data_IF_561081047009
#
_entry.id   IF_561081047009
#
_cell.length_a   1.000
_cell.length_b   1.000
_cell.length_c   1.000
_cell.angle_alpha   90.00
_cell.angle_beta   90.00
_cell.angle_gamma   90.00
#
_symmetry.space_group_name_H-M   'P 1'
#
loop_
_entity.id
_entity.type
_entity.pdbx_description
1 polymer ?
#
# COMPACT_ATOMS: atom_id res chain seq x y z
N UNK A 1 -1.21 11.59 32.27
CA UNK A 1 -0.37 11.54 31.13
C UNK A 1 -0.48 12.48 29.70
N UNK A 2 0.65 13.13 29.64
CA UNK A 2 0.16 13.69 28.04
C UNK A 2 0.69 12.81 26.98
N UNK A 3 -0.15 12.30 25.64
CA UNK A 3 0.04 11.66 24.61
C UNK A 3 1.38 12.12 23.92
N UNK A 4 1.88 11.00 23.41
CA UNK A 4 3.66 11.30 22.85
C UNK A 4 2.75 11.71 21.17
N UNK A 5 3.71 12.95 20.91
CA UNK A 5 2.99 13.24 19.31
C UNK A 5 3.82 12.12 18.58
N UNK A 6 3.29 11.97 17.16
CA UNK A 6 3.75 11.24 16.03
C UNK A 6 5.13 11.12 16.45
N UNK A 7 6.27 12.50 16.38
CA UNK A 7 7.31 12.48 16.14
C UNK A 7 8.00 12.49 17.12
N UNK A 8 7.27 12.38 18.25
CA UNK A 8 7.98 11.83 19.40
C UNK A 8 8.33 10.25 19.76
N UNK A 9 6.87 9.35 19.21
CA UNK A 9 6.84 8.27 18.94
C UNK A 9 8.22 7.48 18.31
N UNK A 10 8.15 8.31 16.84
CA UNK A 10 9.15 8.22 15.24
C UNK A 10 10.87 8.19 16.12
N UNK A 11 10.92 9.42 16.57
CA UNK A 11 12.47 9.66 17.12
C UNK A 11 12.78 8.66 17.93
N UNK A 12 12.30 7.77 18.80
CA UNK A 12 12.28 6.47 19.42
C UNK A 12 12.97 5.44 18.66
N UNK A 13 12.41 4.99 17.30
CA UNK A 13 12.77 4.01 16.70
C UNK A 13 14.31 3.65 16.89
N UNK A 14 14.52 2.47 16.56
CA UNK A 14 16.12 2.15 16.38
C UNK A 14 16.60 2.29 15.14
N UNK A 15 18.15 2.76 14.58
CA UNK A 15 18.27 3.34 13.56
C UNK A 15 19.18 2.66 13.43
N UNK A 16 19.50 1.31 13.31
CA UNK A 16 20.36 -0.27 12.68
C UNK A 16 19.20 -0.69 11.32
N UNK A 17 18.57 0.29 11.07
CA UNK A 17 18.09 -0.40 9.58
C UNK A 17 17.53 0.71 8.94
N UNK A 18 18.22 1.65 8.30
CA UNK A 18 17.88 3.09 7.75
C UNK A 18 17.18 2.76 6.32
N UNK A 19 15.77 3.11 6.13
CA UNK A 19 14.67 3.19 5.41
C UNK A 19 14.89 4.48 4.38
N UNK A 20 15.29 4.92 3.58
CA UNK A 20 14.96 5.76 2.52
C UNK A 20 13.27 6.10 2.16
N UNK A 21 12.99 5.07 2.39
CA UNK A 21 11.27 5.03 1.74
C UNK A 21 10.96 3.72 0.78
N UNK A 22 9.85 3.87 0.54
CA UNK A 22 9.53 2.87 -1.01
C UNK A 22 10.25 3.07 -1.99
N UNK A 23 10.95 1.67 -2.87
CA UNK A 23 11.22 1.48 -3.72
C UNK A 23 10.58 1.34 -5.25
N UNK A 24 9.76 0.55 -4.99
CA UNK A 24 9.03 -0.46 -6.00
C UNK A 24 7.37 -1.22 -4.99
N UNK A 25 6.90 -1.41 -5.66
CA UNK A 25 5.51 -2.44 -5.16
C UNK A 25 5.30 -3.08 -6.67
N UNK A 26 5.79 -4.91 -5.95
CA UNK A 26 5.50 -5.76 -6.96
C UNK A 26 4.09 -6.74 -6.83
N UNK A 27 3.57 -6.64 -8.14
CA UNK A 27 2.50 -7.47 -8.44
C UNK A 27 2.54 -8.53 -8.64
N UNK A 28 2.35 -9.53 -8.36
CA UNK A 28 2.28 -11.04 -9.29
C UNK A 28 0.79 -11.11 -9.64
N UNK A 29 1.10 -11.08 -11.20
CA UNK A 29 -0.76 -11.11 -11.62
C UNK A 29 -0.87 -12.16 -12.92
N UNK A 30 -2.10 -11.84 -12.93
CA UNK A 30 -2.08 -13.62 -14.28
C UNK A 30 -2.08 -12.87 -15.60
N UNK A 31 -1.80 -11.63 -15.69
CA UNK A 31 -1.87 -11.16 -16.86
C UNK A 31 -0.76 -9.86 -16.71
N UNK A 32 0.49 -9.57 -16.52
CA UNK A 32 0.97 -8.15 -16.76
C UNK A 32 0.76 -7.20 -17.75
N UNK A 33 0.99 -7.95 -18.59
CA UNK A 33 0.35 -7.17 -20.32
C UNK A 33 -0.93 -6.57 -19.57
N UNK A 34 -1.77 -6.75 -19.41
CA UNK A 34 -3.29 -6.19 -19.20
C UNK A 34 -3.43 -5.26 -18.15
N UNK A 35 -2.32 -6.03 -16.91
CA UNK A 35 -2.68 -5.18 -15.48
C UNK A 35 -1.90 -3.88 -15.92
N UNK A 36 -0.73 -3.77 -16.81
CA UNK A 36 -0.17 -2.57 -17.08
C UNK A 36 -0.48 -2.07 -17.81
N UNK A 37 -1.69 -2.60 -18.82
CA UNK A 37 -2.40 -1.27 -19.69
C UNK A 37 -3.00 -0.64 -18.51
N UNK A 38 -3.67 -1.18 -17.71
CA UNK A 38 -4.77 -0.83 -16.82
C UNK A 38 -4.59 0.41 -15.50
N UNK A 39 -3.54 0.01 -15.58
CA UNK A 39 -2.79 0.92 -14.26
C UNK A 39 -2.57 2.16 -15.01
N UNK A 40 -1.69 2.06 -16.60
CA UNK A 40 -1.17 3.24 -17.34
C UNK A 40 -2.62 4.12 -17.35
N UNK A 41 -3.96 3.44 -18.11
CA UNK A 41 -4.77 4.18 -18.85
C UNK A 41 -5.47 4.46 -17.58
N UNK A 42 -5.84 3.69 -16.34
CA UNK A 42 -6.84 4.12 -15.85
C UNK A 42 -5.89 5.24 -14.67
N UNK A 43 -4.70 4.62 -14.04
CA UNK A 43 -4.45 6.02 -13.21
C UNK A 43 -3.12 6.65 -13.01
N UNK A 44 -3.22 6.77 -14.90
CA UNK A 44 -2.02 7.58 -15.36
C UNK A 44 -0.81 7.69 -15.56
N UNK A 45 0.18 6.34 -14.89
CA UNK A 45 1.32 5.65 -14.96
C UNK A 45 1.86 5.79 -16.00
N UNK A 46 3.25 5.97 -16.07
CA UNK A 46 4.07 5.96 -17.47
C UNK A 46 5.00 4.75 -17.48
N UNK A 47 5.07 4.11 -18.76
CA UNK A 47 5.97 2.99 -19.21
C UNK A 47 7.52 3.64 -18.84
N UNK A 48 7.65 2.52 -17.79
CA UNK A 48 9.63 2.93 -17.62
C UNK A 48 10.47 1.64 -18.14
N UNK A 49 10.31 0.56 -17.84
CA UNK A 49 10.73 -0.37 -18.09
C UNK A 49 10.41 -1.83 -18.39
N UNK A 50 11.04 -2.64 -18.85
CA UNK A 50 10.34 -4.11 -18.90
C UNK A 50 11.64 -4.80 -18.91
N UNK A 51 10.96 -6.03 -18.75
CA UNK A 51 12.23 -7.86 -18.48
C UNK A 51 10.88 -8.74 -18.66
N UNK A 52 11.70 -9.20 -20.31
CA UNK A 52 10.82 -10.34 -20.44
C UNK A 52 11.56 -11.58 -21.78
N UNK A 53 11.03 -12.39 -22.52
CA UNK A 53 11.83 -13.54 -23.45
C UNK A 53 12.84 -13.13 -24.22
N UNK A 54 12.29 -11.21 -24.39
CA UNK A 54 13.03 -10.47 -25.42
C UNK A 54 14.30 -9.61 -24.63
N UNK A 55 14.68 -9.88 -23.42
CA UNK A 55 15.61 -9.17 -22.83
C UNK A 55 16.59 -10.57 -21.40
N UNK A 56 16.19 -11.70 -22.26
CA UNK A 56 16.38 -13.05 -22.17
C UNK A 56 16.05 -13.58 -20.40
N UNK A 57 14.79 -12.91 -19.84
CA UNK A 57 14.18 -13.74 -19.15
C UNK A 57 13.38 -14.08 -19.61
N UNK A 58 13.34 -15.90 -19.31
CA UNK A 58 12.50 -16.46 -20.00
C UNK A 58 11.21 -17.58 -18.92
N UNK A 59 11.21 -16.70 -18.21
CA UNK A 59 10.10 -17.84 -17.35
C UNK A 59 8.90 -16.42 -16.62
N UNK A 60 9.33 -15.45 -16.96
CA UNK A 60 8.43 -14.21 -16.27
C UNK A 60 8.48 -13.41 -17.17
N UNK A 61 7.30 -12.46 -17.44
CA UNK A 61 7.41 -10.74 -17.80
C UNK A 61 7.21 -10.41 -16.34
N UNK A 62 7.59 -9.03 -16.86
CA UNK A 62 7.62 -8.43 -15.93
C UNK A 62 7.95 -6.59 -16.48
N UNK A 63 6.57 -5.68 -16.20
CA UNK A 63 6.51 -4.37 -16.75
C UNK A 63 6.29 -3.51 -15.39
N UNK A 64 7.42 -2.47 -15.79
CA UNK A 64 7.42 -1.38 -14.65
C UNK A 64 6.85 -0.14 -15.41
N UNK A 65 6.10 0.23 -14.25
CA UNK A 65 5.54 1.56 -14.63
C UNK A 65 5.83 2.72 -13.56
N UNK A 66 5.68 4.05 -14.05
CA UNK A 66 6.06 5.35 -12.96
C UNK A 66 5.07 6.27 -13.19
N UNK A 67 4.59 6.98 -11.80
CA UNK A 67 4.00 7.96 -11.37
C UNK A 67 4.71 8.94 -10.42
N UNK A 68 5.30 9.86 -10.24
CA UNK A 68 6.11 10.72 -9.41
C UNK A 68 7.38 9.48 -9.25
N UNK A 69 6.91 9.35 -7.89
CA UNK A 69 8.18 8.29 -7.09
C UNK A 69 7.73 7.07 -6.98
N UNK A 70 6.64 6.99 -7.46
CA UNK A 70 5.71 5.52 -7.53
C UNK A 70 6.05 4.45 -8.43
N UNK A 71 6.39 3.50 -7.99
CA UNK A 71 7.18 2.25 -9.22
C UNK A 71 6.10 1.37 -8.92
N UNK A 72 5.62 0.56 -9.90
CA UNK A 72 5.12 -0.79 -9.70
C UNK A 72 5.12 -1.55 -10.83
N UNK A 73 5.58 -2.47 -10.51
CA UNK A 73 6.24 -3.74 -10.90
C UNK A 73 4.78 -4.74 -11.05
N UNK A 74 4.55 -5.00 -12.69
CA UNK A 74 3.58 -6.13 -12.77
C UNK A 74 4.11 -7.59 -13.35
N UNK A 75 3.90 -8.58 -12.62
CA UNK A 75 4.72 -9.47 -13.10
C UNK A 75 3.90 -11.05 -13.16
N UNK A 76 4.15 -11.73 -14.65
CA UNK A 76 3.36 -12.54 -14.47
C UNK A 76 4.64 -13.74 -14.98
N UNK A 77 4.37 -15.33 -14.68
CA UNK A 77 4.84 -16.42 -15.14
C UNK A 77 4.96 -16.55 -16.67
N UNK A 78 5.35 -16.82 -17.75
CA UNK A 78 5.49 -17.67 -18.74
C UNK A 78 5.05 -19.59 -18.69
N UNK A 79 4.84 -19.95 -17.67
CA UNK A 79 4.54 -21.34 -17.31
C UNK A 79 3.95 -21.38 -16.02
N UNK A 80 2.78 -22.72 -16.20
CA UNK A 80 1.69 -23.26 -15.12
C UNK A 80 3.29 -23.74 -13.94
N UNK A 81 4.04 -24.08 -14.10
CA UNK A 81 4.72 -24.60 -13.08
C UNK A 81 6.11 -23.35 -12.41
N UNK A 82 5.37 -22.24 -11.86
CA UNK A 82 6.29 -21.42 -11.42
C UNK A 82 6.07 -20.63 -10.01
N UNK A 83 6.94 -19.83 -8.40
CA UNK A 83 5.72 -19.51 -7.67
C UNK A 83 4.99 -18.47 -8.19
N UNK A 84 5.18 -17.82 -8.94
CA UNK A 84 4.28 -16.77 -9.84
C UNK A 84 2.95 -16.95 -9.89
N UNK A 85 2.90 -18.25 -10.40
CA UNK A 85 1.74 -18.82 -11.08
C UNK A 85 0.99 -19.38 -9.95
N UNK A 86 1.30 -19.82 -8.52
CA UNK A 86 1.17 -20.31 -7.29
C UNK A 86 0.60 -19.33 -6.37
N UNK A 87 0.91 -18.02 -6.47
CA UNK A 87 0.63 -16.73 -5.89
C UNK A 87 -0.69 -16.40 -6.90
N UNK A 88 -0.64 -16.31 -8.12
CA UNK A 88 -1.74 -15.96 -8.56
C UNK A 88 -2.79 -17.05 -7.99
N UNK A 89 -3.06 -18.55 -8.58
CA UNK A 89 -4.18 -19.08 -8.33
C UNK A 89 -4.36 -19.08 -6.93
N UNK A 90 -3.69 -18.97 -5.88
CA UNK A 90 -4.26 -19.47 -4.34
C UNK A 90 -5.06 -17.43 -4.45
N UNK A 91 -4.26 -15.88 -4.49
CA UNK A 91 -4.36 -14.98 -3.93
C UNK A 91 -5.31 -13.95 -5.26
N UNK A 92 -5.48 -14.34 -6.51
CA UNK A 92 -5.76 -13.52 -7.69
C UNK A 92 -4.54 -12.62 -7.89
N UNK A 93 -4.89 -11.29 -8.63
CA UNK A 93 -3.77 -10.11 -8.57
C UNK A 93 -3.08 -9.60 -7.32
N UNK A 94 -2.26 -10.07 -7.05
CA UNK A 94 -1.97 -9.82 -5.42
C UNK A 94 -0.27 -8.51 -5.47
N UNK A 95 -0.49 -7.72 -3.83
CA UNK A 95 0.90 -7.60 -3.69
C UNK A 95 1.88 -8.66 -3.52
N UNK A 96 2.80 -8.81 -4.07
CA UNK A 96 4.09 -9.53 -3.41
C UNK A 96 4.76 -9.18 -2.65
N UNK A 97 5.76 -7.99 -2.97
CA UNK A 97 6.39 -7.29 -3.29
C UNK A 97 6.58 -5.87 -2.50
N UNK A 98 6.94 -5.43 -1.27
CA UNK A 98 6.48 -4.19 -1.09
C UNK A 98 8.81 -3.90 -0.45
N UNK A 99 9.12 -3.07 -1.94
CA UNK A 99 9.96 -3.14 -1.84
C UNK A 99 10.53 -1.53 -1.27
N UNK A 100 12.01 -1.89 -0.14
CA UNK A 100 12.54 -0.83 0.90
C UNK A 100 13.82 -0.02 -0.03
N UNK A 101 13.58 1.40 -0.25
CA UNK A 101 15.13 1.73 -0.54
C UNK A 101 16.16 2.13 0.63
N UNK A 102 17.24 1.23 0.96
CA UNK A 102 17.80 1.21 1.73
C UNK A 102 19.42 1.58 1.37
N UNK A 103 20.63 2.04 2.30
CA UNK A 103 22.11 2.21 1.65
C UNK A 103 22.79 0.75 1.59
N UNK A 104 22.35 0.02 2.11
CA UNK A 104 23.57 -1.07 1.95
C UNK A 104 22.35 -2.46 2.47
N UNK A 105 21.91 -2.96 1.02
CA UNK A 105 21.21 -4.52 0.81
C UNK A 105 21.88 -5.48 2.04
N UNK A 106 23.25 -5.60 1.54
CA UNK A 106 23.71 -6.82 2.44
C UNK A 106 23.90 -6.29 4.08
N UNK A 107 23.87 -5.03 4.65
CA UNK A 107 23.58 -5.20 6.28
C UNK A 107 22.61 -5.54 6.80
N UNK A 108 21.30 -4.74 5.41
CA UNK A 108 19.95 -4.80 6.25
C UNK A 108 19.20 -6.13 5.90
N UNK A 109 19.86 -7.21 5.69
CA UNK A 109 19.34 -8.52 5.57
C UNK A 109 20.40 -9.51 6.80
N UNK A 110 21.21 -9.23 6.97
CA UNK A 110 22.15 -9.74 7.83
C UNK A 110 21.25 -9.04 9.47
N UNK A 111 20.91 -7.87 9.58
CA UNK A 111 20.25 -7.51 10.25
C UNK A 111 19.18 -7.85 10.89
N UNK A 112 18.53 -7.64 9.93
CA UNK A 112 17.13 -8.42 9.86
C UNK A 112 16.92 -10.27 10.23
N UNK A 113 17.53 -10.49 9.55
CA UNK A 113 17.86 -12.22 9.65
C UNK A 113 18.42 -12.91 11.07
N UNK A 114 19.24 -12.16 11.75
CA UNK A 114 19.96 -12.16 12.81
C UNK A 114 18.76 -11.78 14.34
N UNK A 115 17.70 -10.90 13.78
CA UNK A 115 16.84 -10.29 14.60
C UNK A 115 15.18 -11.68 14.85
N UNK A 116 15.76 -12.61 13.54
CA UNK A 116 14.83 -14.02 13.44
C UNK A 116 13.75 -13.42 12.05
N UNK A 117 14.30 -12.64 11.43
CA UNK A 117 13.80 -12.26 9.91
C UNK A 117 13.55 -13.86 9.31
N UNK A 118 12.68 -14.16 8.57
CA UNK A 118 12.79 -15.34 7.60
C UNK A 118 13.66 -15.25 6.38
N UNK A 119 14.60 -15.82 5.68
CA UNK A 119 15.16 -15.13 4.82
C UNK A 119 14.24 -15.74 3.77
N UNK A 120 14.12 -14.40 2.53
CA UNK A 120 13.52 -14.56 1.25
C UNK A 120 14.87 -14.46 0.15
N UNK A 121 15.34 -13.86 0.03
CA UNK A 121 16.42 -13.68 -0.95
C UNK A 121 17.82 -13.68 -0.03
N UNK A 122 18.62 -14.22 -0.31
CA UNK A 122 20.12 -14.44 0.31
C UNK A 122 20.56 -12.60 -0.69
N UNK A 123 21.19 -12.32 0.09
CA UNK A 123 21.88 -10.77 -0.60
C UNK A 123 22.75 -11.25 -1.85
N UNK A 124 22.59 -10.57 -2.98
CA UNK A 124 23.03 -11.02 -4.23
C UNK A 124 23.32 -9.14 -4.73
N UNK A 125 24.32 -9.31 -6.19
CA UNK A 125 24.49 -7.63 -6.69
C UNK A 125 24.21 -8.36 -8.06
N UNK A 126 23.74 -7.05 -8.84
CA UNK A 126 23.27 -7.57 -10.36
C UNK A 126 24.07 -6.31 -11.44
N UNK A 127 24.74 -6.72 -12.45
CA UNK A 127 25.50 -5.69 -12.53
C UNK A 127 25.08 -5.71 -13.88
N UNK A 128 25.48 -4.61 -14.65
CA UNK A 128 25.03 -4.44 -16.38
C UNK A 128 26.49 -3.35 -16.50
N UNK A 129 25.85 -3.26 -17.76
CA UNK A 129 27.12 -2.01 -18.61
C UNK A 129 26.85 -0.50 -17.75
N UNK A 130 25.18 -0.60 -17.09
CA UNK A 130 25.09 1.21 -16.35
C UNK A 130 25.46 0.92 -14.86
N UNK A 131 26.05 -0.18 -14.54
CA UNK A 131 26.33 -0.49 -13.05
C UNK A 131 25.74 -1.10 -12.14
N UNK A 132 25.65 -1.06 -10.57
CA UNK A 132 25.18 -2.14 -10.02
C UNK A 132 24.14 -1.61 -9.21
N UNK A 133 23.04 -2.77 -9.04
CA UNK A 133 21.90 -2.85 -7.56
C UNK A 133 22.23 -3.77 -6.95
N UNK A 134 22.23 -3.75 -5.62
CA UNK A 134 22.40 -4.47 -5.02
C UNK A 134 20.81 -4.68 -3.78
N UNK A 135 20.54 -6.23 -3.75
CA UNK A 135 19.54 -6.48 -3.05
C UNK A 135 19.42 -7.53 -2.33
N UNK A 136 18.23 -7.75 -1.51
CA UNK A 136 18.09 -9.24 -0.83
C UNK A 136 16.74 -8.79 0.27
N UNK A 137 16.49 -10.26 0.52
CA UNK A 137 14.76 -9.46 1.31
C UNK A 137 14.70 -11.10 2.10
N UNK A 138 12.96 -10.23 2.75
CA UNK A 138 12.83 -11.19 4.16
C UNK A 138 11.01 -11.44 3.63
N UNK A 139 10.87 -12.22 4.46
CA UNK A 139 9.26 -12.06 4.98
C UNK A 139 8.57 -11.58 5.82
N UNK A 140 7.74 -11.47 5.39
CA UNK A 140 6.82 -10.45 6.92
C UNK A 140 5.75 -11.39 6.47
N UNK A 141 4.61 -10.62 7.08
CA UNK A 141 3.23 -11.25 7.35
C UNK A 141 2.70 -12.04 6.16
N UNK A 142 1.86 -13.09 5.59
CA UNK A 142 1.60 -14.22 4.71
C UNK A 142 2.72 -15.12 4.03
N UNK A 143 2.91 -14.51 2.98
CA UNK A 143 3.77 -14.92 1.61
C UNK A 143 4.36 -13.19 1.32
N UNK A 144 3.85 -12.04 1.90
CA UNK A 144 4.38 -10.44 1.89
C UNK A 144 6.39 -10.87 1.84
N UNK A 145 6.71 -10.06 1.20
CA UNK A 145 8.39 -9.70 0.84
C UNK A 145 8.46 -8.33 1.05
N UNK A 146 9.61 -8.07 2.06
CA UNK A 146 10.30 -6.84 1.94
C UNK A 146 11.52 -7.22 1.54
N UNK A 147 11.77 -6.59 0.05
CA UNK A 147 12.91 -6.15 -0.18
C UNK A 147 13.51 -4.96 -0.27
N UNK A 148 14.92 -4.97 0.18
CA UNK A 148 15.77 -4.75 0.17
C UNK A 148 16.95 -4.25 -1.00
N UNK A 149 16.25 -2.58 -1.26
CA UNK A 149 17.45 -2.29 -2.32
C UNK A 149 18.05 -1.18 -2.50
N UNK A 150 19.57 -1.30 -2.89
CA UNK A 150 20.68 -0.28 -3.01
C UNK A 150 20.81 -0.20 -4.33
N UNK A 151 20.71 1.06 -4.88
CA UNK A 151 20.70 1.60 -5.57
C UNK A 151 21.80 2.84 -6.07
N UNK A 152 22.96 3.02 -5.53
CA UNK A 152 23.38 4.16 -5.63
C UNK A 152 24.46 4.26 -6.82
N UNK A 153 25.09 2.46 -7.07
CA UNK A 153 25.72 2.47 -7.97
C UNK A 153 25.03 2.09 -9.51
N UNK A 154 23.58 3.34 -9.75
CA UNK A 154 22.81 2.29 -10.97
C UNK A 154 21.92 3.34 -11.56
N UNK A 155 22.38 3.63 -12.98
CA UNK A 155 22.18 4.62 -13.55
C UNK A 155 21.09 4.29 -14.84
N UNK A 156 20.90 2.82 -15.09
CA UNK A 156 19.64 2.19 -15.96
C UNK A 156 18.61 2.56 -15.97
N UNK A 157 17.88 1.96 -16.82
CA UNK A 157 16.47 2.47 -16.92
C UNK A 157 15.41 2.05 -15.53
N UNK A 158 16.15 0.78 -15.07
CA UNK A 158 15.49 0.15 -13.61
C UNK A 158 16.42 -0.17 -13.16
N UNK A 159 16.69 -1.72 -13.27
CA UNK A 159 17.43 -2.39 -12.55
C UNK A 159 18.29 -3.71 -13.68
N UNK A 160 19.52 -4.24 -13.59
CA UNK A 160 19.94 -5.07 -14.86
C UNK A 160 18.72 -6.16 -14.92
N UNK A 161 18.99 -6.50 -16.21
CA UNK A 161 17.81 -7.26 -17.18
C UNK A 161 16.66 -6.53 -17.60
N UNK A 162 16.30 -5.43 -17.31
CA UNK A 162 15.42 -4.63 -17.58
C UNK A 162 15.84 -3.49 -18.84
N UNK A 163 15.05 -3.59 -19.88
CA UNK A 163 15.46 -2.21 -20.85
C UNK A 163 14.24 -1.42 -20.80
N UNK A 164 14.92 -0.21 -21.36
CA UNK A 164 13.79 0.86 -21.16
C UNK A 164 12.37 0.22 -22.13
N UNK A 165 10.93 0.54 -21.79
CA UNK A 165 10.03 0.25 -22.50
C UNK A 165 8.95 1.68 -22.90
N UNK A 166 9.14 1.69 -24.12
CA UNK A 166 8.43 3.02 -24.50
C UNK A 166 7.46 2.25 -25.39
N UNK A 167 5.99 3.18 -25.30
CA UNK A 167 4.81 2.87 -25.91
C UNK A 167 4.12 4.57 -26.44
N UNK A 168 3.56 4.35 -27.44
CA UNK A 168 2.82 5.30 -28.50
C UNK A 168 1.60 5.89 -27.64
N UNK A 169 1.60 5.39 -26.62
CA UNK A 169 0.58 6.00 -25.52
C UNK A 169 0.51 6.25 -24.08
N UNK A 170 0.82 7.64 -24.17
CA UNK A 170 0.95 8.07 -22.92
C UNK A 170 -0.01 8.78 -22.55
N UNK A 171 -1.02 8.38 -21.33
CA UNK A 171 -2.12 9.12 -20.79
C UNK A 171 -1.27 10.33 -20.01
N UNK A 172 -2.15 11.39 -20.02
CA UNK A 172 -1.92 12.12 -18.50
C UNK A 172 -1.61 11.90 -17.33
N UNK A 173 -0.90 12.56 -16.52
CA UNK A 173 -0.68 11.92 -15.33
C UNK A 173 -1.84 12.58 -14.30
N UNK A 174 -2.42 11.67 -13.10
CA UNK A 174 -3.17 11.47 -12.49
C UNK A 174 -2.83 12.36 -10.94
N UNK A 175 -1.74 13.01 -11.17
CA UNK A 175 -1.50 14.42 -10.24
C UNK A 175 -0.73 12.98 -8.79
N UNK A 176 -0.83 11.78 -8.92
CA UNK A 176 -0.24 10.93 -7.84
C UNK A 176 1.68 11.21 -8.10
N UNK A 177 1.92 11.02 -6.95
CA UNK A 177 3.22 11.35 -6.15
C UNK A 177 4.01 10.57 -5.72
N UNK A 178 3.32 9.82 -4.58
CA UNK A 178 4.71 8.74 -3.69
C UNK A 178 3.30 8.04 -3.17
N UNK A 179 3.95 6.78 -2.43
CA UNK A 179 3.40 5.98 -1.79
C UNK A 179 3.45 6.60 -0.40
N UNK A 180 2.37 6.66 0.54
CA UNK A 180 2.01 7.19 1.54
C UNK A 180 2.40 6.45 2.85
N UNK A 181 0.92 5.13 2.82
CA UNK A 181 1.58 4.17 3.48
C UNK A 181 0.93 2.48 2.75
N UNK A 182 1.06 1.33 3.25
CA UNK A 182 0.58 0.53 2.99
C UNK A 182 -0.23 -0.55 3.88
N UNK A 183 -1.07 -1.14 3.82
CA UNK A 183 -1.87 -1.79 5.06
C UNK A 183 -1.50 -3.43 4.80
N UNK A 184 -1.49 -4.01 5.43
CA UNK A 184 -1.04 -5.35 6.22
C UNK A 184 -2.53 -6.10 6.79
N UNK A 185 -3.26 -6.96 6.29
CA UNK A 185 -4.33 -7.22 6.75
C UNK A 185 -3.90 -8.87 7.16
N UNK A 186 -3.38 -9.01 8.74
CA UNK A 186 -3.58 -10.59 9.08
C UNK A 186 -4.41 -11.59 9.83
N UNK A 187 -4.10 -12.81 10.31
CA UNK A 187 -4.90 -13.05 11.03
C UNK A 187 -5.31 -12.86 12.30
N UNK A 188 -6.24 -13.74 13.03
CA UNK A 188 -7.10 -13.81 14.47
C UNK A 188 -6.10 -13.70 15.31
N UNK A 189 -5.80 -12.89 15.88
CA UNK A 189 -4.52 -12.71 17.13
C UNK A 189 -3.47 -12.51 16.64
N UNK A 190 -2.91 -12.04 15.45
CA UNK A 190 -1.99 -12.51 14.88
C UNK A 190 -1.47 -10.54 15.10
N UNK A 191 -1.84 -9.61 14.94
CA UNK A 191 -1.86 -8.36 14.85
C UNK A 191 -0.18 -7.97 15.76
N UNK A 192 -1.00 -8.31 17.10
CA UNK A 192 0.37 -8.42 18.13
C UNK A 192 1.31 -9.12 17.73
N UNK A 193 1.81 -9.82 17.18
CA UNK A 193 2.41 -10.68 16.62
C UNK A 193 3.49 -10.16 15.51
N UNK A 194 2.76 -9.24 15.00
CA UNK A 194 3.01 -9.03 13.36
C UNK A 194 3.51 -7.75 13.75
N UNK A 195 2.85 -6.91 14.48
CA UNK A 195 3.59 -5.61 15.15
C UNK A 195 5.02 -5.37 16.09
N UNK A 196 5.10 -6.93 17.17
CA UNK A 196 6.79 -7.20 17.61
C UNK A 196 7.12 -7.69 16.90
N UNK A 197 7.05 -8.22 15.16
CA UNK A 197 7.61 -8.93 14.76
C UNK A 197 8.36 -7.42 14.21
N UNK A 198 7.84 -6.49 13.79
CA UNK A 198 8.06 -5.04 12.96
C UNK A 198 9.41 -4.16 13.85
N UNK A 199 8.79 -4.51 15.26
CA UNK A 199 9.66 -3.45 16.40
C UNK A 199 11.01 -4.41 16.48
N UNK A 200 11.07 -5.57 16.56
CA UNK A 200 12.24 -6.90 16.65
C UNK A 200 13.17 -6.61 15.93
N UNK A 201 12.64 -7.01 14.31
CA UNK A 201 13.15 -6.85 13.28
C UNK A 201 13.64 -6.22 12.72
N UNK A 202 13.08 -5.03 12.03
CA UNK A 202 12.69 -3.88 11.42
C UNK A 202 12.98 -2.46 11.89
N UNK A 203 12.89 -2.69 13.56
CA UNK A 203 13.27 -1.58 14.37
C UNK A 203 12.23 -0.23 14.08
N UNK A 204 11.30 -0.80 13.62
CA UNK A 204 9.93 -0.08 13.79
C UNK A 204 9.47 0.22 15.29
N UNK A 205 8.45 1.02 15.05
CA UNK A 205 8.02 1.84 16.69
C UNK A 205 6.14 1.93 16.06
N UNK A 206 5.55 1.08 16.89
CA UNK A 206 4.18 1.80 16.92
C UNK A 206 3.41 2.86 17.38
N UNK A 207 3.33 3.88 16.24
CA UNK A 207 3.20 5.56 16.24
C UNK A 207 1.53 5.24 16.46
N UNK A 208 0.81 4.38 16.11
CA UNK A 208 -1.08 4.82 16.51
C UNK A 208 -1.43 3.25 16.07
N UNK A 209 -2.69 3.36 17.57
CA UNK A 209 -3.40 2.36 18.23
C UNK A 209 -4.76 2.28 18.11
N UNK A 210 -5.70 1.59 17.17
CA UNK A 210 -7.02 1.64 17.29
C UNK A 210 -7.31 0.15 18.35
N UNK A 211 -8.33 0.45 19.13
CA UNK A 211 -9.08 -1.02 19.48
C UNK A 211 -10.33 -0.96 18.39
N UNK A 212 -10.98 -1.92 19.13
CA UNK A 212 -12.41 -2.72 18.67
C UNK A 212 -13.46 -1.51 19.07
N UNK A 213 -13.03 -0.44 20.27
CA UNK A 213 -14.00 0.10 20.17
C UNK A 213 -14.36 1.59 19.83
N UNK A 214 -12.57 1.77 19.43
CA UNK A 214 -12.22 2.96 18.62
C UNK A 214 -13.10 2.55 17.06
N UNK A 215 -13.04 1.69 16.48
CA UNK A 215 -13.81 0.99 15.35
C UNK A 215 -14.76 -0.20 14.90
N UNK A 216 -15.79 0.19 15.33
CA UNK A 216 -16.74 -0.42 15.18
C UNK A 216 -17.88 0.15 14.36
N UNK A 217 -18.81 -0.77 14.02
CA UNK A 217 -19.99 -0.01 13.24
C UNK A 217 -20.93 -0.93 13.77
N UNK A 218 -22.45 -0.75 14.34
CA UNK A 218 -23.41 -1.61 14.53
C UNK A 218 -23.14 -3.29 14.15
N UNK A 219 -22.43 -3.58 13.16
CA UNK A 219 -22.47 -4.69 12.64
C UNK A 219 -20.98 -5.15 12.66
N UNK A 220 -19.64 -4.83 12.55
CA UNK A 220 -18.91 -5.59 12.65
C UNK A 220 -17.62 -4.48 13.39
N UNK A 221 -16.43 -4.83 13.99
CA UNK A 221 -14.77 -4.21 14.06
C UNK A 221 -14.11 -4.79 13.88
N UNK A 222 -12.60 -3.97 13.59
CA UNK A 222 -11.19 -4.47 13.38
C UNK A 222 -10.28 -3.86 14.56
N UNK A 223 -9.26 -4.10 15.06
CA UNK A 223 -8.10 -3.44 15.47
C UNK A 223 -6.98 -3.18 14.62
N UNK A 224 -6.66 -1.77 14.41
CA UNK A 224 -5.48 -1.47 13.91
C UNK A 224 -4.59 -1.05 14.85
N UNK A 225 -2.92 -1.28 14.44
CA UNK A 225 -2.09 -0.79 14.64
C UNK A 225 -1.02 -0.47 13.29
N UNK A 226 -0.59 1.06 13.85
CA UNK A 226 0.23 1.90 12.51
C UNK A 226 1.79 1.92 13.12
N UNK A 227 2.87 0.51 12.27
CA UNK A 227 4.10 0.57 12.27
C UNK A 227 4.63 1.87 11.71
N UNK A 228 6.02 2.58 12.14
CA UNK A 228 6.40 3.54 11.21
C UNK A 228 8.20 3.17 11.78
N UNK A 229 8.93 3.48 10.39
CA UNK A 229 10.02 3.67 10.66
C UNK A 229 10.82 5.14 11.12
N UNK A 230 12.22 5.28 11.09
CA UNK A 230 12.50 6.44 12.56
C UNK A 230 12.95 7.88 11.56
N UNK A 231 12.14 7.44 10.52
CA UNK A 231 12.04 8.82 9.67
C UNK A 231 10.62 9.14 9.47
N UNK A 232 10.31 8.15 9.77
CA UNK A 232 8.07 8.58 9.24
C UNK A 232 7.92 8.25 7.71
N UNK A 233 9.09 7.99 6.55
CA UNK A 233 8.50 7.77 5.37
C UNK A 233 8.08 6.09 4.78
N UNK A 234 8.15 5.35 6.03
CA UNK A 234 7.53 4.20 5.77
C UNK A 234 6.60 3.71 6.49
N UNK A 235 5.38 3.39 6.53
CA UNK A 235 4.42 3.21 7.54
C UNK A 235 3.28 2.16 6.98
N UNK A 236 3.03 1.03 7.90
CA UNK A 236 2.55 -0.37 7.55
C UNK A 236 1.44 -0.33 8.78
N UNK A 237 0.57 0.23 8.55
CA UNK A 237 -0.77 -0.19 9.24
C UNK A 237 -1.23 -1.94 9.12
N UNK A 238 -0.97 -2.32 10.25
CA UNK A 238 -1.12 -3.75 10.26
C UNK A 238 -2.98 -4.03 11.01
N UNK A 239 -4.08 -4.67 10.31
CA UNK A 239 -5.15 -5.32 10.75
C UNK A 239 -5.21 -6.58 11.31
N UNK A 240 -5.93 -6.74 12.22
CA UNK A 240 -6.70 -7.64 12.40
C UNK A 240 -8.26 -8.39 12.54
N UNK A 241 -8.88 -9.02 12.44
CA UNK A 241 -10.23 -9.15 12.40
C UNK A 241 -10.76 -8.56 13.96
N UNK A 242 -11.76 -8.45 14.33
CA UNK A 242 -12.38 -8.07 15.57
C UNK A 242 -13.55 -9.09 16.01
N UNK A 243 -14.11 -9.40 16.74
CA UNK A 243 -15.90 -9.50 17.43
C UNK A 243 -16.21 -8.57 17.19
N UNK A 244 -17.48 -8.84 16.34
CA UNK A 244 -18.94 -8.04 15.83
C UNK A 244 -19.96 -8.50 15.97
N UNK A 245 -21.07 -8.48 15.16
CA UNK A 245 -22.34 -9.00 15.25
C UNK A 245 -22.45 -9.74 14.04
N UNK A 246 -22.15 -9.41 13.19
CA UNK A 246 -20.98 -9.96 11.59
C UNK A 246 -20.20 -10.07 11.10
N UNK A 247 -19.79 -10.65 10.07
CA UNK A 247 -18.49 -10.78 9.51
C UNK A 247 -17.58 -9.61 9.35
N UNK A 248 -16.65 -9.53 10.32
CA UNK A 248 -15.14 -8.27 9.88
C UNK A 248 -14.94 -8.59 8.03
N UNK A 249 -15.11 -7.38 7.74
CA UNK A 249 -14.19 -6.81 6.14
C UNK A 249 -12.18 -7.64 6.45
N UNK A 250 -12.16 -7.89 7.26
CA UNK A 250 -10.67 -7.72 7.69
C UNK A 250 -10.92 -9.61 7.09
N UNK A 251 -11.98 -10.22 7.64
CA UNK A 251 -12.40 -11.65 7.37
C UNK A 251 -12.67 -11.84 6.01
N UNK A 252 -13.53 -11.21 5.35
CA UNK A 252 -13.86 -11.08 3.92
C UNK A 252 -12.55 -10.99 3.72
N UNK A 253 -11.49 -10.35 3.48
CA UNK A 253 -10.64 -9.96 2.57
C UNK A 253 -9.60 -11.38 3.15
N UNK A 254 -9.29 -11.92 4.39
CA UNK A 254 -8.19 -13.13 4.44
C UNK A 254 -9.22 -14.08 3.89
N UNK A 255 -10.65 -14.33 3.76
CA UNK A 255 -10.88 -15.53 3.40
C UNK A 255 -11.19 -15.53 1.41
N UNK A 256 -11.38 -14.59 0.99
CA UNK A 256 -11.48 -14.28 -0.50
C UNK A 256 -9.61 -14.00 -1.19
N UNK A 257 -8.88 -13.69 0.03
CA UNK A 257 -7.21 -13.83 -0.38
C UNK A 257 -6.77 -15.17 -0.48
N UNK A 258 -7.13 -15.77 0.61
CA UNK A 258 -6.77 -17.08 1.18
C UNK A 258 -5.81 -17.04 2.13
N UNK A 259 -5.64 -16.19 2.80
CA UNK A 259 -3.97 -16.11 4.11
C UNK A 259 -3.70 -14.17 3.86
N UNK A 260 -2.63 -13.37 4.55
CA UNK A 260 -2.43 -12.34 5.24
C UNK A 260 -1.75 -11.72 3.82
N UNK A 261 -2.00 -10.38 3.71
CA UNK A 261 -1.14 -9.90 2.81
C UNK A 261 -2.19 -8.26 2.90
N UNK A 262 -1.74 -7.26 1.81
CA UNK A 262 -1.66 -5.92 1.25
C UNK A 262 -2.75 -5.88 1.13
N UNK A 263 -4.03 -5.07 1.94
CA UNK A 263 -5.04 -5.03 1.67
C UNK A 263 -5.26 -4.26 0.84
N UNK A 264 -4.19 -2.09 1.04
CA UNK A 264 -4.08 -1.68 0.10
C UNK A 264 -3.61 -0.47 0.18
N UNK A 265 -3.05 0.34 -0.82
CA UNK A 265 -1.96 0.62 -1.12
C UNK A 265 -2.82 2.24 -1.43
N UNK A 266 -2.03 3.54 -0.07
CA UNK A 266 -2.48 4.53 -0.06
C UNK A 266 -1.42 5.48 -0.97
N UNK A 267 -1.75 6.43 -1.51
CA UNK A 267 -0.96 7.24 -2.51
C UNK A 267 -1.26 8.81 -2.55
N UNK A 268 -0.58 9.18 -2.35
CA UNK A 268 0.00 10.81 -2.20
C UNK A 268 -0.41 11.58 -3.30
N UNK A 269 -1.24 12.74 -3.41
CA UNK A 269 -1.34 13.76 -4.29
C UNK A 269 -1.83 15.31 -3.92
N UNK A 270 -1.37 16.40 -4.26
CA UNK A 270 -1.26 17.88 -4.11
C UNK A 270 -2.79 17.87 -4.23
N UNK A 271 -3.77 17.60 -4.43
CA UNK A 271 -4.95 17.76 -5.39
C UNK A 271 -5.84 17.15 -5.56
N UNK A 272 -6.74 16.22 -4.19
CA UNK A 272 -7.17 15.23 -4.58
C UNK A 272 -8.93 15.28 -5.36
N UNK A 273 -9.00 16.36 -5.31
CA UNK A 273 -10.32 16.92 -5.96
C UNK A 273 -10.14 16.74 -7.72
N UNK A 274 -8.96 17.43 -7.86
CA UNK A 274 -8.49 17.06 -9.49
C UNK A 274 -8.33 15.67 -9.83
N UNK A 275 -7.59 14.84 -8.91
CA UNK A 275 -7.18 13.67 -9.17
C UNK A 275 -8.00 12.89 -8.80
N UNK A 276 -9.38 13.00 -7.94
CA UNK A 276 -10.57 11.80 -7.83
C UNK A 276 -11.35 11.69 -9.68
N UNK A 277 -11.65 13.20 -10.02
CA UNK A 277 -12.06 13.72 -11.16
C UNK A 277 -11.58 12.99 -12.29
N UNK A 278 -10.09 13.33 -12.25
CA UNK A 278 -9.96 12.30 -13.43
C UNK A 278 -9.62 10.70 -13.35
N UNK A 279 -9.35 10.37 -12.11
CA UNK A 279 -9.56 8.74 -12.36
C UNK A 279 -10.89 8.78 -12.21
N UNK A 280 -12.06 8.48 -11.73
CA UNK A 280 -13.73 8.67 -12.26
C UNK A 280 -13.64 9.21 -13.69
N UNK A 281 -13.03 9.74 -14.76
CA UNK A 281 -13.05 9.95 -15.79
C UNK A 281 -12.59 8.89 -16.69
N UNK A 282 -11.48 8.54 -15.88
CA UNK A 282 -10.55 7.37 -16.77
C UNK A 282 -11.39 5.89 -16.32
N UNK A 283 -12.55 5.55 -15.19
CA UNK A 283 -13.48 4.27 -15.11
C UNK A 283 -12.48 3.90 -13.95
N UNK A 284 -12.20 4.79 -13.18
CA UNK A 284 -11.76 3.97 -11.91
C UNK A 284 -12.66 4.55 -10.98
N UNK A 285 -13.39 3.47 -10.35
CA UNK A 285 -14.50 2.98 -9.51
C UNK A 285 -13.83 3.55 -7.65
N UNK A 286 -14.85 4.02 -7.48
CA UNK A 286 -14.63 4.79 -5.57
C UNK A 286 -15.84 4.42 -4.65
N UNK A 287 -15.70 4.02 -3.44
CA UNK A 287 -16.75 3.42 -2.83
C UNK A 287 -17.26 4.33 -2.60
N UNK A 288 -19.12 4.34 -1.97
CA UNK A 288 -20.14 4.92 -2.19
C UNK A 288 -19.74 5.78 -1.16
N UNK A 289 -20.00 7.84 -1.38
CA UNK A 289 -20.04 8.62 -0.29
C UNK A 289 -20.92 7.78 0.86
N UNK A 290 -20.67 8.83 2.09
CA UNK A 290 -20.59 8.37 3.07
C UNK A 290 -22.11 9.28 3.14
N UNK A 291 -23.32 9.44 4.11
CA UNK A 291 -24.60 10.26 4.37
C UNK A 291 -24.23 11.73 4.34
N UNK A 292 -24.86 12.30 3.64
CA UNK A 292 -25.10 13.76 3.94
C UNK A 292 -24.60 14.46 5.03
N UNK A 293 -25.39 13.47 6.13
CA UNK A 293 -25.03 13.93 7.73
C UNK A 293 -23.58 14.15 8.04
N UNK A 294 -23.10 13.40 7.31
CA UNK A 294 -21.25 13.02 7.78
C UNK A 294 -20.86 14.86 7.24
N UNK A 295 -21.48 15.36 5.76
CA UNK A 295 -20.92 16.69 4.96
C UNK A 295 -21.62 17.75 6.46
N UNK A 296 -22.74 17.85 7.27
CA UNK A 296 -23.09 18.71 7.13
C UNK A 296 -22.46 18.37 8.65
N UNK A 297 -22.15 17.60 9.23
CA UNK A 297 -20.82 17.95 10.81
C UNK A 297 -19.83 18.06 10.42
N UNK A 298 -18.88 17.96 9.56
CA UNK A 298 -18.00 17.78 8.86
C UNK A 298 -17.46 19.40 9.88
N UNK A 299 -17.37 20.41 9.31
CA UNK A 299 -17.04 21.54 9.49
C UNK A 299 -17.15 21.79 11.06
N UNK A 300 -17.55 20.85 12.22
CA UNK A 300 -17.79 21.18 13.46
C UNK A 300 -16.73 20.00 14.08
N UNK A 301 -16.37 18.89 13.61
CA UNK A 301 -15.33 17.90 13.43
C UNK A 301 -13.94 18.49 12.79
N UNK A 302 -13.63 19.32 11.84
CA UNK A 302 -12.07 19.53 11.42
C UNK A 302 -12.23 21.01 11.80
N UNK A 303 -12.91 20.96 11.34
CA UNK A 303 -13.05 23.24 11.56
C UNK A 303 -13.07 23.49 9.91
N UNK A 304 -12.15 24.87 9.67
CA UNK A 304 -12.15 25.28 8.12
C UNK A 304 -11.32 24.42 7.73
N UNK A 305 -11.10 24.12 6.50
CA UNK A 305 -10.57 23.69 4.99
C UNK A 305 -10.24 24.26 3.81
N UNK A 306 -9.57 24.07 2.79
CA UNK A 306 -9.69 24.66 1.83
C UNK A 306 -10.64 24.48 0.45
N UNK A 307 -11.15 23.36 0.83
CA UNK A 307 -12.04 22.63 -0.49
C UNK A 307 -13.30 23.02 -0.28
N UNK A 308 -14.01 22.80 -0.96
CA UNK A 308 -15.47 23.19 -1.10
C UNK A 308 -16.40 22.32 -0.72
N UNK A 309 -16.97 22.16 0.34
CA UNK A 309 -17.54 20.44 1.11
C UNK A 309 -18.43 20.05 0.24
N UNK A 310 -19.36 20.78 -0.44
CA UNK A 310 -20.06 20.17 -1.59
C UNK A 310 -19.69 19.50 -2.90
N UNK A 311 -18.03 20.32 -3.33
CA UNK A 311 -17.49 19.33 -3.99
C UNK A 311 -16.91 17.68 -3.75
N UNK A 312 -16.50 17.81 -2.27
CA UNK A 312 -16.31 16.77 -1.57
C UNK A 312 -17.01 15.33 -1.47
N UNK A 313 -18.47 15.96 -0.97
CA UNK A 313 -19.59 14.98 -0.85
C UNK A 313 -20.02 14.88 -2.45
N UNK A 314 -19.94 15.56 -3.21
CA UNK A 314 -20.23 14.81 -4.64
C UNK A 314 -18.88 13.77 -5.27
N UNK A 315 -17.97 13.87 -4.70
CA UNK A 315 -16.67 12.86 -5.21
C UNK A 315 -16.90 12.07 -3.58
N UNK A 316 -17.25 11.90 -2.90
CA UNK A 316 -17.75 10.76 -1.83
C UNK A 316 -15.65 11.12 -1.09
N UNK A 317 -15.38 12.08 -0.78
CA UNK A 317 -14.13 12.05 -0.41
C UNK A 317 -14.20 12.65 0.77
N UNK A 318 -13.73 12.21 1.98
CA UNK A 318 -13.78 11.91 3.32
C UNK A 318 -12.80 13.13 3.87
N UNK A 319 -12.91 13.45 5.02
CA UNK A 319 -11.67 14.83 5.70
C UNK A 319 -11.59 14.47 6.98
N UNK A 320 -10.36 14.46 7.72
CA UNK A 320 -10.23 14.45 9.35
C UNK A 320 -9.22 15.39 9.40
N UNK A 321 -8.98 15.45 11.11
CA UNK A 321 -7.93 16.39 11.48
C UNK A 321 -7.12 15.92 12.51
N UNK A 322 -6.31 16.35 12.56
CA UNK A 322 -5.61 16.03 13.97
C UNK A 322 -4.87 17.74 14.58
N UNK A 323 -3.33 17.78 15.53
CA UNK A 323 -3.42 19.29 16.24
C UNK A 323 -2.92 19.84 14.96
N UNK A 324 -1.85 19.09 13.91
CA UNK A 324 -1.07 19.39 13.13
C UNK A 324 -1.62 20.55 11.28
N UNK A 325 -3.10 19.69 11.07
CA UNK A 325 -3.55 20.08 10.32
C UNK A 325 -5.09 19.18 10.18
N UNK A 326 -5.00 18.98 8.41
CA UNK A 326 -6.26 18.24 8.08
C UNK A 326 -5.86 17.49 6.89
N UNK A 327 -6.50 16.09 6.55
CA UNK A 327 -6.25 15.19 5.32
C UNK A 327 -7.51 14.96 4.90
N UNK A 328 -7.17 14.90 3.28
CA UNK A 328 -8.21 14.40 2.77
C UNK A 328 -8.31 12.55 2.11
N UNK A 329 -9.11 11.92 2.37
CA UNK A 329 -8.72 10.63 2.03
C UNK A 329 -10.17 10.15 1.23
N UNK A 330 -9.67 9.05 -0.04
CA UNK A 330 -11.08 8.17 -0.50
C UNK A 330 -10.32 7.11 -1.10
N UNK A 331 -11.18 6.07 -1.25
CA UNK A 331 -11.08 4.59 -1.80
C UNK A 331 -11.61 4.04 -2.86
N UNK A 332 -10.58 3.78 -3.23
CA UNK A 332 -11.11 2.96 -4.60
C UNK A 332 -12.00 1.59 -4.24
N UNK A 333 -12.83 1.09 -5.17
CA UNK A 333 -13.68 -0.41 -5.36
C UNK A 333 -12.25 -1.20 -5.03
N UNK A 334 -12.86 -2.54 -4.71
CA UNK A 334 -11.57 -3.41 -5.34
C UNK A 334 -11.25 -3.54 -6.71
N UNK A 335 -10.07 -2.95 -7.18
CA UNK A 335 -9.11 -3.16 -8.47
C UNK A 335 -9.35 -4.75 -9.45
N UNK A 336 -9.71 -5.46 -8.49
CA UNK A 336 -10.23 -7.01 -9.35
C UNK A 336 -11.48 -7.57 -8.56
N UNK A 337 -12.04 -8.86 -8.54
CA UNK A 337 -13.36 -9.18 -8.82
C UNK A 337 -13.16 -9.92 -7.31
N UNK A 338 -12.29 -10.20 -6.83
CA UNK A 338 -11.83 -10.55 -5.29
C UNK A 338 -11.67 -9.50 -4.30
N UNK A 339 -12.95 -9.18 -3.15
CA UNK A 339 -12.66 -7.98 -2.51
C UNK A 339 -11.54 -8.16 -1.76
N UNK A 340 -10.21 -8.07 -2.36
CA UNK A 340 -9.10 -7.90 -1.86
C UNK A 340 -8.23 -6.59 -1.65
N UNK A 341 -7.79 -6.59 -2.81
CA UNK A 341 -6.48 -5.76 -3.12
C UNK A 341 -7.62 -3.94 -3.53
N UNK A 342 -7.25 -2.82 -3.09
CA UNK A 342 -8.01 -1.56 -3.38
C UNK A 342 -6.87 -0.09 -3.15
N UNK A 343 -6.85 1.16 -3.83
CA UNK A 343 -6.19 1.89 -3.30
C UNK A 343 -6.97 2.85 -2.57
N UNK A 344 -6.05 3.58 -2.08
CA UNK A 344 -6.42 5.05 -1.41
C UNK A 344 -5.95 6.08 -1.92
N UNK A 345 -6.87 7.16 -2.11
CA UNK A 345 -5.53 7.95 -2.68
C UNK A 345 -5.90 9.35 -1.54
N UNK A 346 -4.81 9.89 -1.36
CA UNK A 346 -4.43 10.73 -0.21
C UNK A 346 -4.54 12.18 0.06
N UNK A 347 -4.28 13.13 0.44
CA UNK A 347 -3.93 14.85 0.40
C UNK A 347 -3.63 14.89 1.80
N UNK A 348 -1.83 15.32 2.44
CA UNK A 348 -2.43 15.46 3.71
C UNK A 348 -1.91 17.59 3.48
N UNK A 349 -2.51 18.01 4.64
CA UNK A 349 -2.63 19.80 5.12
C UNK A 349 -2.31 19.30 6.02
N UNK A 350 -0.74 19.62 6.14
CA UNK A 350 -0.25 19.69 7.69
C UNK A 350 -0.35 17.73 8.34
N UNK A 351 -1.41 17.29 7.97
CA UNK A 351 -2.02 16.53 9.38
C UNK A 351 -1.29 15.05 9.06
N UNK A 352 -0.45 14.08 10.33
CA UNK A 352 0.46 13.43 10.29
C UNK A 352 -0.15 12.29 10.73
N UNK A 353 -1.46 12.17 11.03
CA UNK A 353 -2.56 10.97 11.53
C UNK A 353 -2.76 10.47 9.94
N UNK A 354 -4.27 9.49 10.44
CA UNK A 354 -4.13 8.50 9.71
C UNK A 354 -5.73 8.25 9.67
N UNK A 355 -6.60 9.70 10.00
CA UNK A 355 -7.91 9.80 9.84
C UNK A 355 -8.86 8.85 10.83
N UNK A 356 -8.59 8.99 11.85
CA UNK A 356 -8.93 8.24 12.96
C UNK A 356 -10.55 8.29 12.90
N UNK A 357 -11.60 9.50 12.32
CA UNK A 357 -12.17 10.06 12.62
C UNK A 357 -13.23 9.70 11.54
N UNK A 358 -12.30 9.56 10.08
CA UNK A 358 -12.81 8.79 9.22
C UNK A 358 -13.04 7.28 9.15
N UNK A 359 -12.16 6.51 9.89
CA UNK A 359 -12.33 5.09 10.38
C UNK A 359 -14.11 4.30 9.89
N UNK A 360 -14.40 5.02 11.15
CA UNK A 360 -16.15 4.99 10.74
C UNK A 360 -16.82 5.10 9.32
N UNK A 361 -16.50 5.97 9.11
CA UNK A 361 -17.37 6.20 7.35
C UNK A 361 -16.65 5.54 6.52
N UNK A 362 -15.64 5.27 6.69
CA UNK A 362 -14.73 3.89 5.81
C UNK A 362 -15.05 3.10 5.98
N UNK A 363 -15.57 2.31 6.84
CA UNK A 363 -15.76 1.06 7.48
C UNK A 363 -17.39 0.99 6.74
N UNK A 364 -18.38 1.79 7.24
CA UNK A 364 -19.69 1.40 7.18
C UNK A 364 -19.65 1.43 5.46
N UNK A 365 -18.86 2.51 4.87
CA UNK A 365 -19.22 1.87 3.30
C UNK A 365 -18.07 0.90 2.62
N UNK A 366 -17.14 0.40 3.29
CA UNK A 366 -17.11 -1.05 2.91
C UNK A 366 -17.89 -2.30 3.53
N UNK A 367 -18.70 -1.81 4.48
CA UNK A 367 -19.64 -2.83 4.89
C UNK A 367 -20.58 -2.78 4.04
N UNK A 368 -21.32 -1.82 3.59
CA UNK A 368 -22.26 -1.68 2.39
C UNK A 368 -22.07 -2.37 1.20
N UNK A 369 -20.73 -2.38 1.00
CA UNK A 369 -20.13 -3.10 -0.61
C UNK A 369 -20.03 -4.64 0.19
N UNK A 370 -19.36 -4.90 1.30
CA UNK A 370 -19.62 -6.48 1.94
C UNK A 370 -21.03 -6.74 1.85
N UNK A 371 -22.18 -5.75 2.86
CA UNK A 371 -23.66 -6.22 2.27
C UNK A 371 -23.81 -7.13 0.78
N UNK A 372 -23.23 -5.94 -0.38
CA UNK A 372 -24.12 -6.41 -1.76
C UNK A 372 -23.46 -7.61 -2.11
N UNK A 373 -21.98 -8.22 -1.92
CA UNK A 373 -21.33 -9.75 -1.78
C UNK A 373 -21.99 -10.31 -0.90
N UNK A 374 -22.73 -10.19 -0.31
CA UNK A 374 -23.78 -11.18 0.67
C UNK A 374 -22.33 -11.66 1.59
N UNK A 375 -21.49 -11.06 1.85
CA UNK A 375 -20.48 -11.56 3.00
C UNK A 375 -20.78 -10.68 4.22
N UNK A 376 -21.66 -10.09 4.66
CA UNK A 376 -21.76 -9.12 5.61
C UNK A 376 -22.52 -10.52 6.87
#
# INVERSE_FOLDING_TARGET
>A
METQTFAEKISKAPDFLPINGTDYIEFYVGNAKQAAHYYKTAYGFQSLAYAGPETGVRDRASYVLQQGKIRLILTTALKSDHPISEHVKKHGDGVKVLALWVDDAYSAFEETTKRGAKPYMEPKTLTDENGEVKMSGIYTYGETIHMFIERKNYTGAFMPGYRVWESDYQPADAGLLYIDHCVGNVGWNRMNEAVQWYEDVMGFVNILSFDDKQINTEYSALMSKVMSNGNGFSKFPINEPAEGKKKSQIEEYLEYYEGEGVQHIAVATKDIVKTVIELKSRGVEFLSAPPEAYYDMMPQRVGKIDEEISLLESLGILVDCDEEGYLLQIFTKPVEDRPTLFFEIIQRKGAQSFGAGNFKALFESLEREQELRGNL
#
